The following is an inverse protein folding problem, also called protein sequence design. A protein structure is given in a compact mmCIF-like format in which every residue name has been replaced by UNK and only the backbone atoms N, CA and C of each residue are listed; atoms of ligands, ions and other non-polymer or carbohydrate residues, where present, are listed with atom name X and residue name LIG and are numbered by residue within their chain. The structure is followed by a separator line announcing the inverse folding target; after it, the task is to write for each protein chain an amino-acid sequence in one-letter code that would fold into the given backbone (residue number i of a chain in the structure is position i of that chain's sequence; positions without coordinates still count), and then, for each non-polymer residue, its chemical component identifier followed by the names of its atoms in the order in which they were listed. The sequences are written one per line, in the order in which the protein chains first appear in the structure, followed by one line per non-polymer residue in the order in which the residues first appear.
data_IF_857500092508
#
_entry.id   IF_857500092508
#
_cell.length_a   1.000
_cell.length_b   1.000
_cell.length_c   1.000
_cell.angle_alpha   90.00
_cell.angle_beta   90.00
_cell.angle_gamma   90.00
#
_symmetry.space_group_name_H-M   'P 1'
#
loop_
_entity.id
_entity.type
_entity.pdbx_description
1 polymer ?
#
# COMPACT_ATOMS: atom_id res chain seq x y z
N UNK A 1 -10.62 -29.94 -20.60
CA UNK A 1 -11.33 -28.79 -20.34
C UNK A 1 -12.05 -29.02 -19.28
N UNK A 2 -12.56 -28.47 -17.99
CA UNK A 2 -13.15 -28.54 -17.13
C UNK A 2 -13.91 -27.16 -17.34
N UNK A 3 -15.09 -27.00 -18.11
CA UNK A 3 -16.14 -26.27 -18.68
C UNK A 3 -17.56 -26.31 -18.07
N UNK A 4 -18.27 -25.54 -17.88
CA UNK A 4 -19.99 -25.31 -17.08
C UNK A 4 -20.07 -23.65 -16.43
N UNK A 5 -20.85 -23.64 -16.56
CA UNK A 5 -21.61 -22.68 -15.85
C UNK A 5 -20.93 -22.14 -14.28
N UNK A 6 -21.08 -21.15 -14.31
CA UNK A 6 -20.95 -20.58 -13.20
C UNK A 6 -21.98 -20.55 -11.56
N UNK A 7 -23.05 -21.56 -12.14
CA UNK A 7 -23.73 -21.63 -11.62
C UNK A 7 -24.23 -22.36 -10.52
N UNK A 8 -23.09 -22.73 -9.67
CA UNK A 8 -23.35 -23.77 -8.51
C UNK A 8 -23.37 -25.75 -8.57
N UNK A 9 -24.20 -25.68 -10.29
CA UNK A 9 -24.49 -26.81 -10.49
C UNK A 9 -23.02 -27.98 -10.93
N UNK A 10 -22.16 -27.68 -11.15
CA UNK A 10 -20.84 -28.46 -11.48
C UNK A 10 -19.45 -28.38 -10.66
N UNK A 11 -19.74 -28.93 -9.20
CA UNK A 11 -19.14 -29.21 -8.15
C UNK A 11 -18.07 -30.16 -8.13
N UNK A 12 -16.71 -29.96 -8.58
CA UNK A 12 -15.66 -31.24 -8.34
C UNK A 12 -15.04 -30.70 -6.53
N UNK A 13 -15.25 -31.55 -5.25
CA UNK A 13 -14.58 -31.30 -4.35
C UNK A 13 -13.24 -32.16 -4.15
N UNK A 14 -12.16 -31.89 -3.30
CA UNK A 14 -11.10 -32.26 -2.99
C UNK A 14 -10.56 -32.14 -1.57
N UNK A 15 -11.00 -33.45 -1.40
CA UNK A 15 -10.94 -33.21 0.43
C UNK A 15 -9.35 -33.41 0.63
N UNK A 16 -8.95 -33.72 1.91
CA UNK A 16 -7.58 -33.64 2.59
C UNK A 16 -6.48 -34.74 1.66
N UNK A 17 -5.90 -34.04 1.68
CA UNK A 17 -4.47 -35.02 1.09
C UNK A 17 -4.56 -35.35 -0.59
N UNK A 18 -5.44 -34.58 -0.90
CA UNK A 18 -5.40 -34.49 -2.55
C UNK A 18 -4.65 -33.43 -3.29
N UNK A 19 -4.51 -33.72 -4.48
CA UNK A 19 -3.56 -32.94 -5.39
C UNK A 19 -4.04 -33.23 -6.70
N UNK A 20 -4.59 -31.96 -7.28
CA UNK A 20 -4.83 -31.67 -8.66
C UNK A 20 -3.78 -31.03 -9.44
N UNK A 21 -3.39 -30.99 -10.37
CA UNK A 21 -2.55 -31.02 -11.43
C UNK A 21 -3.14 -30.54 -12.56
N UNK A 22 -2.87 -29.39 -13.14
CA UNK A 22 -3.38 -28.50 -14.14
C UNK A 22 -2.36 -28.31 -14.97
N UNK A 23 -2.37 -29.56 -15.97
CA UNK A 23 -0.60 -29.81 -16.74
C UNK A 23 -1.06 -29.18 -18.52
N UNK A 24 -2.50 -28.72 -18.82
CA UNK A 24 -3.01 -28.21 -19.89
C UNK A 24 -3.40 -26.56 -19.68
N UNK A 25 -2.94 -25.73 -20.83
CA UNK A 25 -3.76 -24.40 -21.09
C UNK A 25 -5.40 -24.19 -20.99
N UNK A 26 -5.95 -23.65 -20.39
CA UNK A 26 -7.73 -23.50 -20.61
C UNK A 26 -7.82 -24.89 -19.71
N UNK A 27 -7.51 -25.68 -19.18
CA UNK A 27 -7.75 -26.81 -18.59
C UNK A 27 -8.91 -26.66 -17.43
N UNK A 28 -8.91 -25.44 -16.72
CA UNK A 28 -9.78 -24.78 -15.62
C UNK A 28 -10.79 -23.48 -16.21
N UNK A 29 -11.55 -23.65 -17.07
CA UNK A 29 -12.38 -22.97 -17.84
C UNK A 29 -13.08 -22.63 -17.31
N UNK A 30 -13.86 -23.18 -16.20
CA UNK A 30 -15.59 -23.30 -15.99
C UNK A 30 -15.50 -24.08 -14.66
N UNK A 31 -17.33 -24.54 -14.45
CA UNK A 31 -17.19 -25.24 -13.25
C UNK A 31 -16.97 -24.49 -12.03
N UNK A 32 -17.23 -25.47 -10.92
CA UNK A 32 -16.44 -24.93 -9.22
C UNK A 32 -15.69 -25.75 -8.68
N UNK A 33 -15.08 -25.82 -8.44
CA UNK A 33 -13.87 -26.42 -8.01
C UNK A 33 -13.31 -26.22 -5.84
N UNK A 34 -13.54 -27.42 -5.40
CA UNK A 34 -13.01 -26.70 -3.44
C UNK A 34 -12.48 -27.73 -3.17
N UNK A 35 -11.36 -27.19 -2.68
CA UNK A 35 -10.27 -28.00 -2.06
C UNK A 35 -10.46 -27.48 -0.66
N UNK A 36 -9.95 -28.68 0.35
CA UNK A 36 -9.97 -28.75 1.99
C UNK A 36 -9.26 -29.48 2.05
N UNK A 37 -8.08 -28.79 2.70
CA UNK A 37 -6.79 -28.95 3.08
C UNK A 37 -5.90 -29.54 1.49
N UNK A 38 -5.98 -29.56 0.34
CA UNK A 38 -5.92 -29.84 -0.67
C UNK A 38 -4.85 -29.07 -1.20
N UNK A 39 -4.44 -29.49 -2.32
CA UNK A 39 -3.32 -28.87 -3.31
C UNK A 39 -4.10 -29.15 -4.96
N UNK A 40 -3.71 -27.75 -5.13
CA UNK A 40 -3.95 -27.02 -6.64
C UNK A 40 -2.45 -26.91 -7.25
N UNK A 41 -1.83 -27.39 -8.04
CA UNK A 41 -0.92 -26.67 -8.87
C UNK A 41 -1.19 -26.76 -10.34
N UNK A 42 -0.90 -25.79 -10.98
CA UNK A 42 -1.15 -24.79 -12.07
C UNK A 42 0.08 -24.60 -12.85
N UNK A 43 0.59 -25.81 -13.36
CA UNK A 43 2.11 -25.83 -14.20
C UNK A 43 1.84 -25.39 -15.51
N UNK A 44 0.90 -25.40 -16.41
CA UNK A 44 0.60 -24.52 -17.24
C UNK A 44 -0.02 -23.24 -17.71
N UNK A 45 0.62 -22.77 -18.43
CA UNK A 45 0.34 -21.36 -18.65
C UNK A 45 -1.07 -21.39 -19.51
N UNK A 46 -2.23 -20.38 -18.49
CA UNK A 46 -3.35 -20.04 -18.69
C UNK A 46 -4.62 -21.30 -18.49
N UNK A 47 -3.32 -21.98 -17.50
CA UNK A 47 -4.13 -23.12 -16.98
C UNK A 47 -5.65 -22.88 -16.20
N UNK A 48 -5.83 -22.03 -16.01
CA UNK A 48 -6.75 -21.09 -15.45
C UNK A 48 -7.39 -20.15 -16.00
N UNK A 49 -8.45 -19.96 -16.66
CA UNK A 49 -9.05 -19.05 -18.16
C UNK A 49 -10.48 -19.02 -17.08
N UNK A 50 -10.98 -19.47 -16.50
CA UNK A 50 -12.91 -19.12 -15.94
C UNK A 50 -13.00 -20.16 -14.80
N UNK A 51 -14.14 -19.96 -14.36
CA UNK A 51 -14.56 -21.02 -13.31
C UNK A 51 -14.76 -20.08 -12.02
N UNK A 52 -14.40 -21.05 -10.73
CA UNK A 52 -14.97 -20.28 -9.58
C UNK A 52 -13.77 -21.58 -8.93
N UNK A 53 -12.76 -21.46 -8.18
CA UNK A 53 -11.90 -22.11 -7.29
C UNK A 53 -12.27 -21.95 -5.86
N UNK A 54 -12.02 -22.73 -5.02
CA UNK A 54 -11.94 -22.41 -3.43
C UNK A 54 -10.82 -23.20 -2.75
N UNK A 55 -10.14 -22.48 -2.22
CA UNK A 55 -9.19 -22.71 -1.24
C UNK A 55 -9.62 -22.30 0.19
N UNK A 56 -10.05 -23.68 1.00
CA UNK A 56 -10.29 -23.73 2.72
C UNK A 56 -8.84 -24.62 2.92
N UNK A 57 -9.38 -24.34 4.18
CA UNK A 57 -8.48 -24.66 5.56
C UNK A 57 -7.06 -24.14 4.97
N UNK A 58 -6.61 -25.16 5.39
CA UNK A 58 -4.49 -25.16 4.66
C UNK A 58 -4.67 -26.05 3.39
N UNK A 59 -5.48 -25.58 2.26
CA UNK A 59 -4.93 -25.72 1.01
C UNK A 59 -3.94 -24.93 0.37
N UNK A 60 -3.39 -25.59 -0.37
CA UNK A 60 -2.28 -24.97 -1.53
C UNK A 60 -2.69 -24.52 -2.43
N UNK A 61 -2.36 -23.11 -3.37
CA UNK A 61 -2.35 -22.93 -4.91
C UNK A 61 -0.81 -22.65 -5.21
N UNK A 62 -0.50 -23.73 -5.78
CA UNK A 62 0.77 -23.03 -6.86
C UNK A 62 1.11 -23.10 -8.10
N UNK A 63 1.18 -22.02 -8.58
CA UNK A 63 1.36 -21.85 -10.16
C UNK A 63 3.26 -21.21 -10.52
N UNK A 64 3.28 -22.60 -11.03
CA UNK A 64 5.18 -22.58 -11.66
C UNK A 64 4.79 -21.96 -12.80
N UNK A 65 4.00 -21.98 -13.56
CA UNK A 65 3.64 -21.47 -14.57
C UNK A 65 3.46 -19.95 -15.53
N UNK A 66 4.15 -19.42 -15.60
CA UNK A 66 4.16 -17.67 -16.27
C UNK A 66 2.50 -17.76 -16.80
N UNK A 67 1.91 -16.81 -16.42
CA UNK A 67 0.51 -16.48 -16.92
C UNK A 67 -0.45 -17.25 -16.33
N UNK A 68 0.10 -18.28 -15.71
CA UNK A 68 -1.22 -19.48 -15.22
C UNK A 68 -2.71 -18.73 -15.41
N UNK A 69 -2.73 -17.77 -14.72
CA UNK A 69 -4.08 -17.09 -14.30
C UNK A 69 -4.80 -16.36 -15.54
N UNK A 70 -5.80 -16.38 -16.32
CA UNK A 70 -5.82 -15.37 -17.18
C UNK A 70 -7.41 -14.95 -17.13
N UNK A 71 -8.13 -15.17 -15.79
CA UNK A 71 -9.44 -15.43 -15.57
C UNK A 71 -10.01 -16.10 -14.70
N UNK A 72 -11.39 -16.06 -14.14
CA UNK A 72 -12.10 -17.22 -13.48
C UNK A 72 -12.14 -16.17 -12.01
N UNK A 73 -12.87 -16.76 -11.05
CA UNK A 73 -12.70 -16.23 -10.00
C UNK A 73 -11.68 -17.25 -8.69
N UNK A 74 -11.37 -16.75 -7.88
CA UNK A 74 -10.05 -17.51 -7.02
C UNK A 74 -10.29 -17.32 -5.65
N UNK A 75 -11.06 -17.69 -4.48
CA UNK A 75 -11.09 -17.82 -3.23
C UNK A 75 -10.52 -18.20 -2.59
N UNK A 76 -9.40 -17.68 -1.78
CA UNK A 76 -8.40 -18.24 -0.41
C UNK A 76 -9.39 -17.76 0.91
N UNK A 77 -9.55 -19.16 1.83
CA UNK A 77 -9.83 -18.82 3.07
C UNK A 77 -9.22 -19.40 4.47
N UNK A 78 -10.10 -19.15 4.86
CA UNK A 78 -8.86 -19.79 6.50
C UNK A 78 -7.60 -19.81 6.59
N UNK A 79 -6.39 -20.52 6.49
CA UNK A 79 -5.17 -20.39 6.34
C UNK A 79 -4.61 -21.32 4.99
N UNK A 80 -5.49 -20.85 4.19
CA UNK A 80 -5.25 -21.37 2.71
C UNK A 80 -3.63 -20.56 2.19
N UNK A 81 -2.65 -21.26 1.26
CA UNK A 81 -1.65 -20.38 0.67
C UNK A 81 -1.78 -20.55 -1.04
N UNK A 82 -1.38 -19.34 -1.54
CA UNK A 82 -0.81 -19.36 -2.84
C UNK A 82 0.17 -18.49 -3.03
N UNK A 83 1.02 -19.92 -3.91
CA UNK A 83 2.25 -19.41 -4.08
C UNK A 83 2.29 -19.64 -5.05
N UNK A 84 2.38 -17.95 -6.05
CA UNK A 84 2.78 -17.17 -6.92
C UNK A 84 4.28 -17.05 -7.35
N UNK A 85 4.68 -18.20 -8.31
CA UNK A 85 6.57 -18.70 -8.71
C UNK A 85 6.35 -18.25 -10.20
N UNK A 86 5.66 -17.85 -11.34
CA UNK A 86 5.94 -17.95 -12.39
C UNK A 86 5.59 -15.94 -12.73
N UNK A 87 6.69 -16.11 -13.75
CA UNK A 87 6.06 -14.63 -14.08
C UNK A 87 4.58 -14.43 -14.28
N UNK A 88 4.44 -12.84 -14.19
CA UNK A 88 3.13 -12.40 -14.66
C UNK A 88 1.60 -13.71 -14.65
N UNK A 89 1.86 -14.27 -13.15
CA UNK A 89 1.11 -15.50 -12.58
C UNK A 89 -0.33 -15.24 -12.78
N UNK A 90 -1.30 -13.88 -12.72
CA UNK A 90 -1.96 -13.19 -12.28
C UNK A 90 -2.26 -12.18 -13.35
N UNK A 91 -2.55 -12.48 -14.33
CA UNK A 91 -3.01 -11.40 -15.34
C UNK A 91 -4.67 -10.79 -15.60
N UNK A 92 -5.46 -11.45 -15.62
CA UNK A 92 -7.08 -11.38 -15.66
C UNK A 92 -7.30 -12.36 -14.36
N UNK A 93 -9.05 -11.54 -14.03
CA UNK A 93 -9.62 -12.51 -13.14
C UNK A 93 -10.37 -11.53 -11.23
N UNK A 94 -10.41 -12.44 -10.87
CA UNK A 94 -10.96 -11.51 -9.09
C UNK A 94 -10.41 -12.32 -8.37
N UNK A 95 -9.59 -12.46 -7.72
CA UNK A 95 -8.98 -13.14 -6.50
C UNK A 95 -9.43 -12.88 -5.05
N UNK A 96 -9.77 -13.10 -3.92
CA UNK A 96 -10.04 -13.16 -2.74
C UNK A 96 -9.75 -13.64 -2.08
N UNK A 97 -8.74 -13.24 -1.46
CA UNK A 97 -8.33 -13.80 0.16
C UNK A 97 -8.89 -12.98 1.54
N UNK A 98 -9.29 -14.17 2.13
CA UNK A 98 -10.22 -14.19 3.03
C UNK A 98 -9.07 -14.98 4.32
N UNK A 99 -9.56 -14.31 6.04
CA UNK A 99 -9.00 -14.76 6.94
C UNK A 99 -7.43 -14.84 7.15
N UNK A 100 -7.00 -16.03 7.18
CA UNK A 100 -5.36 -15.63 7.63
C UNK A 100 -4.91 -16.08 5.96
N UNK A 101 -5.33 -16.12 5.13
CA UNK A 101 -4.73 -16.52 3.56
C UNK A 101 -3.65 -15.44 3.22
N UNK A 102 -2.89 -16.01 2.39
CA UNK A 102 -1.47 -15.87 2.34
C UNK A 102 -1.46 -15.75 0.60
N UNK A 103 -1.19 -14.77 -0.47
CA UNK A 103 -0.22 -14.39 -1.13
C UNK A 103 1.33 -14.34 -1.09
N UNK A 104 2.04 -15.40 -1.55
CA UNK A 104 3.43 -15.20 -1.37
C UNK A 104 3.53 -14.49 -3.68
N UNK A 105 3.72 -13.22 -3.39
CA UNK A 105 4.22 -12.89 -5.04
C UNK A 105 5.72 -12.93 -5.31
N UNK A 106 6.18 -14.53 -5.58
CA UNK A 106 7.52 -14.96 -5.86
C UNK A 106 8.01 -14.28 -7.37
N UNK A 107 6.57 -14.70 -7.95
CA UNK A 107 7.12 -14.54 -9.87
C UNK A 107 7.53 -12.90 -10.02
N UNK A 108 8.12 -12.78 -11.04
CA UNK A 108 8.23 -11.24 -11.42
C UNK A 108 6.82 -10.66 -12.19
N UNK A 109 5.96 -9.46 -11.52
CA UNK A 109 5.14 -9.24 -12.69
C UNK A 109 4.04 -9.94 -11.89
N UNK A 110 3.90 -10.23 -11.29
CA UNK A 110 3.04 -11.94 -10.65
C UNK A 110 1.46 -10.65 -10.56
N UNK A 111 1.10 -9.52 -9.89
CA UNK A 111 0.04 -9.21 -10.34
C UNK A 111 0.18 -7.70 -11.26
N UNK A 112 -0.25 -8.56 -12.50
CA UNK A 112 -0.47 -7.44 -13.75
C UNK A 112 -1.83 -7.21 -13.88
N UNK A 113 -2.71 -8.10 -13.56
CA UNK A 113 -3.89 -7.52 -13.88
C UNK A 113 -4.96 -8.07 -13.06
N UNK A 114 -6.26 -7.65 -13.33
CA UNK A 114 -7.63 -8.52 -12.60
C UNK A 114 -7.38 -7.95 -11.55
N UNK A 115 -8.88 -8.15 -10.69
CA UNK A 115 -9.16 -7.46 -8.94
C UNK A 115 -8.38 -8.82 -7.72
N UNK A 116 -7.73 -8.07 -6.75
CA UNK A 116 -7.24 -8.78 -5.91
C UNK A 116 -7.92 -8.28 -4.60
N UNK A 117 -8.81 -8.69 -3.57
CA UNK A 117 -9.25 -8.82 -2.42
C UNK A 117 -8.88 -9.02 -1.19
N UNK A 118 -8.24 -8.24 -0.36
CA UNK A 118 -7.58 -9.42 0.89
C UNK A 118 -7.93 -8.34 1.69
N UNK A 119 -8.64 -9.24 3.00
CA UNK A 119 -9.71 -9.35 3.83
C UNK A 119 -9.22 -10.07 5.18
N UNK A 120 -9.50 -9.77 6.34
CA UNK A 120 -9.58 -10.58 7.86
C UNK A 120 -8.03 -9.94 8.13
N UNK A 121 -7.21 -11.28 8.21
CA UNK A 121 -5.40 -10.97 8.45
C UNK A 121 -4.98 -11.61 7.71
N UNK A 122 -5.47 -11.44 5.92
CA UNK A 122 -4.92 -12.13 5.13
C UNK A 122 -3.71 -11.45 4.55
N UNK A 123 -2.64 -11.94 3.90
CA UNK A 123 -0.99 -11.60 3.90
C UNK A 123 -0.90 -11.31 2.36
N UNK A 124 -0.40 -10.31 2.01
CA UNK A 124 -0.14 -10.52 0.39
C UNK A 124 1.48 -9.95 0.94
N UNK A 125 2.60 -11.37 0.16
CA UNK A 125 4.22 -10.76 0.58
C UNK A 125 4.71 -10.45 -0.82
N UNK A 126 5.02 -9.38 -0.93
CA UNK A 126 5.86 -8.67 -2.35
C UNK A 126 7.12 -9.51 -2.45
N UNK A 127 7.32 -10.68 -2.87
CA UNK A 127 9.07 -10.93 -2.78
C UNK A 127 9.90 -10.99 -3.99
N UNK A 128 9.09 -10.72 -4.58
CA UNK A 128 9.89 -10.05 -6.24
C UNK A 128 9.10 -8.97 -6.72
N UNK A 129 10.18 -8.67 -7.96
CA UNK A 129 9.83 -7.20 -8.70
C UNK A 129 8.42 -7.19 -9.30
N UNK A 130 7.72 -6.01 -9.25
CA UNK A 130 6.48 -6.13 -10.04
C UNK A 130 5.35 -7.09 -9.07
N UNK A 131 5.70 -6.39 -7.80
CA UNK A 131 4.87 -8.43 -7.02
C UNK A 131 3.27 -7.55 -7.21
N UNK A 132 2.96 -6.05 -7.33
CA UNK A 132 2.15 -4.81 -8.20
C UNK A 132 3.18 -4.73 -9.50
N UNK A 133 1.91 -4.40 -10.80
CA UNK A 133 2.39 -4.01 -11.63
C UNK A 133 0.75 -3.98 -12.90
N UNK A 134 1.55 -3.44 -13.87
CA UNK A 134 0.35 -3.52 -14.82
C UNK A 134 -1.00 -2.61 -14.24
N UNK A 135 -2.57 -2.96 -14.69
CA UNK A 135 -3.14 -2.35 -14.95
C UNK A 135 -3.89 -3.31 -13.45
N UNK A 136 -3.10 -3.79 -12.47
CA UNK A 136 -4.25 -5.03 -11.26
C UNK A 136 -4.67 -3.75 -10.50
N UNK A 137 -5.69 -4.28 -9.98
CA UNK A 137 -6.10 -3.11 -8.94
C UNK A 137 -6.08 -3.93 -7.16
N UNK A 138 -5.94 -3.73 -6.40
CA UNK A 138 -5.98 -4.28 -4.91
C UNK A 138 -6.85 -3.46 -4.19
N UNK A 139 -7.40 -4.23 -3.35
CA UNK A 139 -8.20 -3.56 -1.99
C UNK A 139 -7.52 -4.46 -0.88
N UNK A 140 -6.83 -3.70 0.23
CA UNK A 140 -6.98 -4.35 1.42
C UNK A 140 -7.93 -3.55 2.52
N UNK A 141 -8.51 -4.52 3.43
CA UNK A 141 -9.60 -4.17 4.71
C UNK A 141 -9.35 -5.17 5.56
N UNK A 142 -9.63 -4.60 6.71
CA UNK A 142 -10.17 -5.47 7.89
C UNK A 142 -8.29 -5.26 8.70
N UNK A 143 -7.93 -6.12 8.91
CA UNK A 143 -6.51 -6.15 9.53
C UNK A 143 -5.15 -7.03 7.92
N UNK A 144 -5.01 -7.03 6.74
CA UNK A 144 -4.94 -7.36 6.22
C UNK A 144 -3.59 -6.61 5.70
N UNK A 145 -2.94 -7.14 5.55
CA UNK A 145 -1.25 -6.89 5.35
C UNK A 145 -0.39 -6.64 4.08
N UNK A 146 0.11 -5.92 3.61
CA UNK A 146 1.43 -5.93 2.22
C UNK A 146 2.81 -5.81 3.03
N UNK A 147 3.26 -6.69 2.76
CA UNK A 147 4.56 -6.57 2.70
C UNK A 147 5.44 -6.37 1.72
N UNK A 148 6.08 -5.39 1.27
CA UNK A 148 6.73 -4.69 -0.18
C UNK A 148 8.64 -5.24 0.61
N UNK A 149 8.87 -6.75 0.48
CA UNK A 149 10.18 -6.62 0.95
C UNK A 149 11.33 -6.62 -0.03
N UNK A 150 10.76 -6.32 -1.14
CA UNK A 150 12.43 -6.14 -2.12
C UNK A 150 11.95 -4.56 -3.06
N UNK A 151 13.20 -4.65 -3.32
CA UNK A 151 13.06 -3.10 -4.87
C UNK A 151 11.92 -3.47 -5.70
N UNK A 152 11.40 -2.31 -6.00
CA UNK A 152 10.45 -2.72 -6.94
C UNK A 152 9.30 -3.60 -6.77
N UNK A 153 8.74 -3.54 -5.85
CA UNK A 153 7.37 -4.88 -5.35
C UNK A 153 6.52 -4.22 -5.83
N UNK A 154 6.28 -2.64 -5.93
CA UNK A 154 5.51 -1.90 -6.71
C UNK A 154 5.94 -1.35 -7.68
N UNK A 155 5.38 -1.38 -8.82
CA UNK A 155 6.12 -0.72 -10.08
C UNK A 155 4.83 -0.46 -11.14
N UNK A 156 3.38 -0.59 -10.86
CA UNK A 156 2.75 0.03 -10.96
C UNK A 156 1.40 -0.70 -10.46
N UNK A 157 0.05 -0.60 -11.08
CA UNK A 157 -1.01 -0.78 -10.73
C UNK A 157 -2.06 -0.07 -11.28
N UNK A 158 -3.09 -0.13 -11.15
CA UNK A 158 -4.47 0.94 -11.38
C UNK A 158 -4.49 1.43 -10.03
N UNK A 159 -4.92 1.09 -9.25
CA UNK A 159 -4.86 1.25 -7.76
C UNK A 159 -4.71 0.26 -7.18
N UNK A 160 -3.96 0.76 -5.81
CA UNK A 160 -3.75 -0.20 -4.60
C UNK A 160 -4.67 0.34 -3.53
N UNK A 161 -5.64 0.28 -2.37
CA UNK A 161 -6.25 0.76 -1.46
C UNK A 161 -6.16 -0.13 -0.48
N UNK A 162 -5.80 1.14 0.65
CA UNK A 162 -5.97 0.40 2.34
C UNK A 162 -6.84 0.75 3.05
N UNK A 163 -7.69 0.17 3.54
CA UNK A 163 -9.15 0.64 4.79
C UNK A 163 -9.32 -0.12 6.18
N UNK A 164 -9.98 0.30 6.64
CA UNK A 164 -10.22 -0.30 8.06
C UNK A 164 -8.61 0.16 8.61
N UNK A 165 -8.09 -1.12 9.57
CA UNK A 165 -6.47 -1.34 9.94
C UNK A 165 -6.09 -1.94 9.30
N UNK A 166 -6.01 -1.94 7.80
CA UNK A 166 -5.31 -2.64 6.93
C UNK A 166 -3.81 -2.05 7.02
N UNK A 167 -2.48 -2.54 6.71
CA UNK A 167 -1.17 -2.39 7.12
C UNK A 167 -0.29 -2.45 5.90
N UNK A 168 0.14 -1.64 5.15
CA UNK A 168 1.43 -1.89 4.17
C UNK A 168 2.76 -1.48 4.53
N UNK A 169 3.80 -2.34 4.96
CA UNK A 169 4.82 -2.09 5.34
C UNK A 169 6.02 -2.42 3.82
N UNK A 170 6.95 -1.25 4.01
CA UNK A 170 7.96 -0.84 3.12
C UNK A 170 9.37 -1.44 3.75
N UNK A 171 10.20 -2.53 3.43
CA UNK A 171 11.13 -2.79 4.06
C UNK A 171 12.51 -2.83 3.14
N UNK A 172 12.45 -2.48 1.32
CA UNK A 172 13.82 -2.37 0.85
C UNK A 172 13.27 -0.58 0.41
N UNK A 173 14.75 -0.19 0.15
CA UNK A 173 14.93 0.75 -1.38
C UNK A 173 14.07 0.66 -2.07
N UNK A 174 13.36 1.79 -2.63
CA UNK A 174 12.28 1.80 -3.45
C UNK A 174 11.37 0.27 -3.93
N UNK A 175 10.72 0.43 -2.66
CA UNK A 175 9.51 -0.74 -2.75
C UNK A 175 8.36 -0.12 -3.56
N UNK A 176 8.54 1.10 -3.39
CA UNK A 176 7.62 1.29 -4.06
C UNK A 176 8.07 2.18 -5.52
N UNK A 177 8.06 1.97 -7.04
CA UNK A 177 8.58 2.83 -7.77
C UNK A 177 7.75 3.11 -9.16
N UNK A 178 6.93 4.26 -8.53
CA UNK A 178 5.44 4.68 -8.79
C UNK A 178 4.30 4.17 -8.16
N UNK A 179 3.05 4.50 -8.67
CA UNK A 179 1.75 3.88 -8.04
C UNK A 179 1.43 4.68 -7.04
N UNK A 180 -0.22 4.84 -7.39
CA UNK A 180 -1.15 5.44 -6.45
C UNK A 180 -1.12 4.74 -5.06
N UNK A 181 -1.01 5.08 -4.29
CA UNK A 181 -1.18 4.34 -2.98
C UNK A 181 -2.41 5.07 -2.19
N UNK A 182 -3.49 4.85 -1.93
CA UNK A 182 -4.37 5.11 -0.78
C UNK A 182 -4.87 4.56 0.41
N UNK A 183 -4.49 4.92 1.45
CA UNK A 183 -5.08 4.83 3.07
C UNK A 183 -6.44 5.49 3.58
N UNK A 184 -7.35 4.16 3.44
CA UNK A 184 -8.62 5.18 4.37
C UNK A 184 -8.74 4.49 5.38
N UNK A 185 -10.14 4.69 6.43
CA UNK A 185 -10.05 4.41 7.68
C UNK A 185 -8.89 4.44 8.50
N UNK A 186 -8.65 3.26 9.44
CA UNK A 186 -7.46 3.39 10.19
C UNK A 186 -6.42 3.14 9.87
N UNK A 187 -6.25 2.77 8.19
CA UNK A 187 -4.95 2.05 7.69
C UNK A 187 -3.44 2.80 8.09
N UNK A 188 -3.09 2.13 7.93
CA UNK A 188 -1.34 2.39 8.42
C UNK A 188 -0.50 2.38 7.28
N UNK A 189 0.58 2.82 7.04
CA UNK A 189 1.91 2.78 5.88
C UNK A 189 3.00 2.98 6.78
N UNK A 190 4.03 1.81 6.98
CA UNK A 190 4.97 1.83 7.88
C UNK A 190 5.96 1.77 6.83
N UNK A 191 6.87 2.53 6.37
CA UNK A 191 8.18 3.16 5.83
C UNK A 191 9.29 2.54 6.80
N UNK A 192 9.84 1.68 6.56
CA UNK A 192 11.19 0.97 7.50
C UNK A 192 12.57 1.12 7.01
N UNK A 193 12.79 2.09 5.84
CA UNK A 193 14.03 2.40 5.13
C UNK A 193 14.33 3.42 4.36
N UNK A 194 15.33 3.84 3.86
CA UNK A 194 15.56 4.72 2.89
C UNK A 194 14.92 4.69 1.33
N UNK A 195 14.77 6.09 1.06
CA UNK A 195 13.79 5.69 -0.48
C UNK A 195 13.13 4.74 -0.93
N UNK A 196 11.72 4.53 0.12
CA UNK A 196 11.13 3.77 0.16
C UNK A 196 10.34 3.66 -1.08
N UNK A 197 9.71 5.24 -1.11
CA UNK A 197 8.80 5.66 -1.93
C UNK A 197 9.74 6.34 -3.32
N UNK A 198 9.54 6.01 -4.65
CA UNK A 198 10.01 6.88 -5.38
C UNK A 198 9.09 7.40 -6.46
N UNK A 199 8.86 8.97 -6.17
CA UNK A 199 7.79 9.40 -6.89
C UNK A 199 6.46 9.26 -6.31
N UNK A 200 5.44 9.58 -6.84
CA UNK A 200 3.82 9.81 -6.77
C UNK A 200 3.29 10.48 -5.97
N UNK A 201 1.82 10.30 -6.14
CA UNK A 201 0.92 10.97 -4.87
C UNK A 201 0.20 9.83 -4.09
N UNK A 202 0.83 10.06 -2.73
CA UNK A 202 -0.01 9.16 -2.24
C UNK A 202 -0.92 9.63 -0.94
N UNK A 203 -2.14 9.26 -0.58
CA UNK A 203 -3.34 9.43 -0.30
C UNK A 203 -3.68 9.65 0.85
N UNK A 204 -3.82 9.51 2.11
CA UNK A 204 -4.24 9.65 3.09
C UNK A 204 -5.88 9.72 3.56
N UNK A 205 -6.44 9.72 3.98
CA UNK A 205 -7.86 9.75 4.18
C UNK A 205 -8.33 9.24 5.94
N UNK A 206 -9.61 9.89 6.07
CA UNK A 206 -10.13 9.35 7.66
C UNK A 206 -8.96 8.86 8.88
N UNK A 207 -8.41 8.50 9.62
CA UNK A 207 -7.78 8.27 10.52
C UNK A 207 -6.37 7.54 9.88
N UNK A 208 -5.95 7.87 9.37
CA UNK A 208 -4.82 6.92 8.53
C UNK A 208 -3.59 7.29 8.60
N UNK A 209 -2.75 6.55 8.79
CA UNK A 209 -1.27 6.79 9.81
C UNK A 209 -0.31 6.20 8.50
N UNK A 210 0.84 7.46 8.59
CA UNK A 210 2.12 7.09 7.66
C UNK A 210 3.00 7.25 9.07
N UNK A 211 3.96 6.18 9.49
CA UNK A 211 5.58 6.35 10.36
C UNK A 211 6.42 6.26 9.10
N UNK A 212 7.17 7.13 9.60
CA UNK A 212 8.45 7.78 8.55
C UNK A 212 9.37 7.52 9.45
N UNK A 213 10.15 5.95 9.70
CA UNK A 213 10.82 5.39 10.96
C UNK A 213 12.14 5.57 10.16
N UNK A 214 12.85 6.08 8.96
CA UNK A 214 14.27 6.01 8.51
C UNK A 214 14.51 7.36 7.90
N UNK A 215 15.42 7.79 8.29
CA UNK A 215 16.22 9.12 7.39
C UNK A 215 15.90 9.27 5.71
N UNK A 216 15.59 10.17 4.94
CA UNK A 216 15.15 10.09 3.44
C UNK A 216 14.33 8.86 3.02
N UNK A 217 13.42 8.70 4.19
CA UNK A 217 12.47 7.85 3.82
C UNK A 217 11.33 7.96 2.46
N UNK A 218 11.17 8.92 1.86
CA UNK A 218 10.56 8.79 1.24
C UNK A 218 11.46 9.96 -0.34
N UNK A 219 11.55 10.09 -1.49
CA UNK A 219 11.70 10.59 -3.00
C UNK A 219 11.26 10.86 -3.74
N UNK A 220 11.13 12.29 -3.82
CA UNK A 220 10.09 12.96 -4.95
C UNK A 220 8.47 13.18 -4.58
N UNK A 221 8.44 12.67 -3.48
CA UNK A 221 6.47 11.80 -2.95
C UNK A 221 5.79 13.14 -2.49
N UNK A 222 4.54 12.98 -2.93
CA UNK A 222 3.47 13.84 -2.12
C UNK A 222 2.68 13.04 -1.75
N UNK A 223 2.98 13.33 -0.55
CA UNK A 223 2.07 13.14 0.50
C UNK A 223 0.51 14.12 1.11
N UNK A 224 -0.54 13.63 0.56
CA UNK A 224 -1.49 13.97 0.10
C UNK A 224 -2.74 13.75 1.61
N UNK A 225 -2.42 14.68 2.44
CA UNK A 225 -3.44 14.17 3.66
C UNK A 225 -5.12 15.11 3.76
N UNK A 226 -5.79 14.02 4.09
CA UNK A 226 -7.20 14.75 3.57
C UNK A 226 -8.23 13.92 5.30
N UNK A 227 -9.03 14.44 5.82
CA UNK A 227 -9.63 14.36 7.21
C UNK A 227 -8.30 14.37 8.03
N UNK A 228 -8.83 13.22 9.03
CA UNK A 228 -7.85 13.35 10.02
C UNK A 228 -6.25 12.63 10.15
N UNK A 229 -5.79 12.26 8.72
CA UNK A 229 -4.80 11.57 8.59
C UNK A 229 -4.10 12.32 9.53
N UNK A 230 -2.65 11.22 9.55
CA UNK A 230 -2.28 11.45 10.32
C UNK A 230 -0.54 11.09 10.33
N UNK A 231 0.69 11.66 10.13
CA UNK A 231 2.08 12.18 9.51
C UNK A 231 2.67 11.86 11.08
N UNK A 232 3.87 10.21 11.21
CA UNK A 232 4.74 10.46 12.84
C UNK A 232 5.59 10.26 11.67
N UNK A 233 6.73 11.02 12.16
CA UNK A 233 8.27 11.05 12.37
C UNK A 233 8.84 10.45 13.06
N UNK A 234 9.45 9.48 13.02
CA UNK A 234 10.19 8.98 13.58
C UNK A 234 12.06 8.95 13.61
N UNK A 235 12.52 9.39 12.86
CA UNK A 235 13.72 9.47 12.05
C UNK A 235 14.14 11.35 11.71
N UNK A 236 15.12 11.57 11.64
CA UNK A 236 15.98 13.00 11.55
C UNK A 236 15.66 13.38 10.00
N UNK A 237 15.39 14.00 9.26
CA UNK A 237 15.25 14.10 7.84
C UNK A 237 14.52 12.90 7.35
N UNK A 238 13.59 12.48 7.88
CA UNK A 238 12.32 11.37 7.36
C UNK A 238 11.75 11.84 5.86
N UNK A 239 11.55 13.14 6.04
CA UNK A 239 11.17 14.11 4.58
C UNK A 239 12.44 14.06 4.11
N UNK A 240 12.68 14.92 2.87
CA UNK A 240 13.42 15.47 2.36
C UNK A 240 12.97 16.76 1.30
N UNK A 241 13.89 17.72 0.91
CA UNK A 241 13.89 18.71 -0.05
C UNK A 241 12.91 18.45 -1.30
N UNK A 242 12.95 17.12 -1.64
CA UNK A 242 12.14 17.24 -2.91
C UNK A 242 10.64 16.40 -2.41
N UNK A 243 10.51 16.06 -1.12
CA UNK A 243 9.12 15.54 -0.66
C UNK A 243 8.08 16.92 -0.47
N UNK A 244 6.57 16.45 -0.17
CA UNK A 244 5.92 17.38 -0.43
C UNK A 244 4.75 17.11 0.36
N UNK A 245 3.97 17.97 1.39
CA UNK A 245 2.81 17.85 2.04
C UNK A 245 1.69 18.68 1.51
N UNK A 246 0.54 17.78 1.36
CA UNK A 246 -0.53 18.54 0.66
C UNK A 246 -1.43 18.24 2.16
N UNK A 247 -1.95 19.35 2.71
CA UNK A 247 -2.87 19.36 4.04
C UNK A 247 -4.37 19.72 3.33
N UNK A 248 -5.48 19.07 2.66
CA UNK A 248 -6.42 19.05 1.82
C UNK A 248 -7.54 18.72 2.70
N UNK A 249 -8.51 19.79 2.76
CA UNK A 249 -10.18 20.03 3.22
C UNK A 249 -11.14 19.24 2.49
N UNK A 250 -11.58 18.05 3.23
CA UNK A 250 -12.85 17.17 2.98
C UNK A 250 -13.91 17.82 4.11
N UNK A 251 -15.00 17.93 3.07
CA UNK A 251 -16.17 18.41 3.73
C UNK A 251 -16.57 18.03 4.45
N UNK A 252 -16.14 17.08 6.07
CA UNK A 252 -17.14 16.51 7.13
C UNK A 252 -15.86 16.42 7.88
N UNK A 253 -14.91 17.21 8.48
CA UNK A 253 -14.06 17.09 9.33
C UNK A 253 -14.06 18.37 10.23
N UNK A 254 -14.37 18.31 11.79
CA UNK A 254 -14.31 19.02 12.51
C UNK A 254 -12.58 19.17 13.14
N UNK A 255 -11.74 18.06 12.87
CA UNK A 255 -10.57 18.25 13.12
C UNK A 255 -9.74 17.88 11.71
N UNK A 256 -8.77 18.16 11.63
CA UNK A 256 -7.82 17.87 10.63
C UNK A 256 -6.80 17.23 10.55
N UNK A 257 -5.85 17.25 9.61
CA UNK A 257 -4.86 16.46 9.46
C UNK A 257 -3.48 16.72 10.32
N UNK A 258 -2.63 16.05 11.06
CA UNK A 258 -1.39 16.45 11.87
C UNK A 258 -0.13 15.52 10.68
N UNK A 259 0.59 16.12 11.08
CA UNK A 259 2.58 16.20 11.03
C UNK A 259 2.46 16.08 12.33
N UNK A 260 3.33 15.35 13.11
CA UNK A 260 4.37 15.05 14.28
C UNK A 260 5.69 15.00 13.89
N UNK A 261 6.21 15.96 14.35
CA UNK A 261 7.56 15.88 14.07
C UNK A 261 8.19 15.32 15.29
N UNK A 262 7.75 15.01 16.02
CA UNK A 262 8.26 14.14 17.41
C UNK A 262 9.74 14.17 17.80
N UNK A 263 10.22 15.53 18.08
CA UNK A 263 11.74 15.66 18.63
C UNK A 263 12.68 15.34 17.34
N UNK A 264 12.33 15.36 16.41
CA UNK A 264 12.96 15.25 14.90
C UNK A 264 12.95 16.38 14.07
N UNK A 265 14.43 16.58 13.23
CA UNK A 265 14.34 17.90 12.16
C UNK A 265 14.16 17.12 10.72
N UNK A 266 13.23 18.24 10.43
CA UNK A 266 13.17 18.04 9.28
C UNK A 266 13.49 18.90 7.87
N UNK A 267 14.08 19.08 6.57
CA UNK A 267 14.27 19.51 5.61
C UNK A 267 12.93 19.35 4.33
N UNK A 268 11.91 20.08 4.22
CA UNK A 268 10.80 19.33 3.44
C UNK A 268 11.07 20.31 2.29
N UNK A 269 10.87 19.76 0.71
CA UNK A 269 10.15 20.73 -0.04
C UNK A 269 9.32 21.79 -0.09
N UNK A 270 8.25 21.51 0.57
CA UNK A 270 6.81 22.28 0.75
C UNK A 270 5.86 21.53 1.34
N UNK A 271 5.01 22.22 1.91
CA UNK A 271 4.50 22.31 2.97
C UNK A 271 2.65 23.00 2.30
N UNK A 272 1.88 22.69 2.00
CA UNK A 272 0.61 23.49 1.71
C UNK A 272 -0.69 22.76 1.83
N UNK A 273 -1.70 23.57 1.55
CA UNK A 273 -3.36 22.93 1.48
C UNK A 273 -4.19 24.08 1.68
N UNK A 274 -5.33 23.50 1.78
CA UNK A 274 -6.32 24.11 2.22
C UNK A 274 -7.44 24.15 3.65
N UNK A 275 -6.85 22.73 4.31
CA UNK A 275 -7.84 22.17 5.33
C UNK A 275 -7.00 23.91 6.79
N UNK A 276 -7.77 24.20 7.23
CA UNK A 276 -7.73 25.09 8.00
C UNK A 276 -7.26 24.23 9.59
N UNK A 277 -8.02 22.87 9.55
CA UNK A 277 -8.31 22.42 11.32
C UNK A 277 -6.55 21.67 11.17
N UNK A 278 -5.96 21.39 10.07
CA UNK A 278 -4.79 21.00 9.58
C UNK A 278 -3.41 21.44 10.74
N UNK A 279 -2.97 20.77 11.63
CA UNK A 279 -1.92 20.98 13.11
C UNK A 279 -0.20 20.51 12.28
N UNK A 280 0.38 20.86 12.69
CA UNK A 280 2.09 20.45 12.65
C UNK A 280 1.97 20.11 14.22
N UNK A 281 2.88 19.70 14.69
CA UNK A 281 2.88 19.74 16.50
C UNK A 281 4.42 18.75 16.43
N UNK A 282 4.85 19.12 17.65
CA UNK A 282 6.18 18.25 18.15
C UNK A 282 5.28 17.29 19.73
N UNK A 283 5.30 16.18 19.47
CA UNK A 283 4.97 15.59 20.75
C UNK A 283 6.07 14.93 21.69
N UNK A 284 7.10 15.31 21.29
CA UNK A 284 8.67 15.18 21.99
C UNK A 284 8.84 16.45 23.12
N UNK A 285 9.75 15.90 24.11
CA UNK A 285 9.76 16.85 25.10
C UNK A 285 11.14 17.56 24.18
N UNK A 286 12.16 16.95 23.30
CA UNK A 286 13.35 17.32 22.35
C UNK A 286 12.59 18.16 21.55
N UNK A 287 13.80 19.29 21.37
CA UNK A 287 13.61 20.27 20.68
C UNK A 287 13.82 19.45 18.97
N UNK A 288 13.24 19.86 17.90
CA UNK A 288 12.80 19.84 16.48
C UNK A 288 13.04 21.22 15.75
N UNK A 289 13.52 20.87 14.29
CA UNK A 289 13.72 22.38 13.51
C UNK A 289 12.97 21.55 12.09
N UNK A 290 12.33 22.34 11.93
CA UNK A 290 11.29 22.48 10.34
C UNK A 290 11.74 23.38 9.76
N UNK A 291 12.13 23.09 8.57
CA UNK A 291 12.94 23.43 7.33
C UNK A 291 12.03 23.60 6.22
N UNK A 292 11.73 24.37 5.65
CA UNK A 292 10.43 24.01 4.31
C UNK A 292 10.98 25.32 3.16
N UNK A 293 10.51 24.88 2.43
CA UNK A 293 10.51 25.86 1.17
C UNK A 293 11.93 26.25 0.30
N UNK A 294 12.68 25.46 0.50
CA UNK A 294 14.26 25.73 0.08
C UNK A 294 14.19 25.89 -1.56
N UNK A 295 13.21 25.33 -2.87
CA UNK A 295 13.05 25.77 -3.66
C UNK A 295 12.16 25.78 -4.50
N UNK A 296 10.98 26.23 -4.16
CA UNK A 296 9.42 26.59 -4.50
C UNK A 296 8.97 27.51 -4.68
N UNK A 297 8.56 28.80 -5.22
CA UNK A 297 7.60 30.12 -4.96
C UNK A 297 6.42 29.81 -3.63
N UNK A 298 5.50 28.97 -4.24
CA UNK A 298 4.57 28.29 -3.50
C UNK A 298 4.15 28.02 -2.30
N UNK A 299 5.44 28.21 -1.43
CA UNK A 299 4.79 27.85 0.43
C UNK A 299 4.19 28.96 1.14
N UNK A 300 4.24 29.81 0.57
CA UNK A 300 3.23 30.97 2.06
C UNK A 300 2.59 32.26 0.67
N UNK A 301 2.13 31.53 -0.30
CA UNK A 301 1.09 32.54 -0.86
C UNK A 301 -0.29 32.37 -0.51
N UNK A 302 -0.35 33.57 0.58
CA UNK A 302 -1.53 33.97 1.28
C UNK A 302 -2.13 33.92 2.49
N UNK A 303 -1.59 33.43 3.28
CA UNK A 303 -2.13 33.02 4.94
C UNK A 303 -1.26 33.11 6.25
N UNK A 304 -1.73 33.83 7.23
CA UNK A 304 -0.68 34.04 8.30
C UNK A 304 -0.90 32.64 9.55
N UNK A 305 0.01 32.48 9.93
CA UNK A 305 -0.16 32.02 11.18
C UNK A 305 0.52 32.25 12.68
N UNK A 306 -0.19 31.67 13.60
CA UNK A 306 0.62 32.08 14.82
C UNK A 306 1.20 31.36 15.61
N UNK A 307 2.09 31.64 16.34
CA UNK A 307 3.60 30.79 17.42
C UNK A 307 3.60 31.56 18.32
N UNK A 308 3.91 30.78 19.76
CA UNK A 308 4.47 31.36 20.69
C UNK A 308 6.45 30.87 20.52
N UNK A 309 7.11 31.65 20.85
CA UNK A 309 8.10 31.67 20.88
C UNK A 309 9.12 30.99 19.07
N UNK A 310 10.01 32.33 19.11
CA UNK A 310 10.47 32.46 17.70
C UNK A 310 12.06 32.44 17.91
N UNK A 311 13.04 31.52 17.50
CA UNK A 311 14.09 31.80 16.91
C UNK A 311 14.68 32.07 15.86
N UNK A 312 14.56 33.33 15.44
CA UNK A 312 14.98 33.05 13.70
C UNK A 312 16.81 33.11 13.58
N UNK A 313 17.65 32.33 13.13
CA UNK A 313 19.10 32.97 13.66
C UNK A 313 19.49 31.26 11.78
N UNK A 314 19.87 32.75 10.70
CA UNK A 314 20.38 31.92 9.60
C UNK A 314 20.02 31.62 8.02
N UNK A 315 20.44 32.49 7.47
CA UNK A 315 19.84 33.27 5.98
C UNK A 315 20.33 32.40 5.13
N UNK A 316 19.37 31.44 4.40
CA UNK A 316 19.49 31.00 3.33
C UNK A 316 18.34 31.07 2.77
N UNK A 317 18.69 31.88 1.51
CA UNK A 317 17.59 33.07 0.90
C UNK A 317 16.56 33.60 1.42
N UNK A 318 15.91 34.57 1.04
CA UNK A 318 14.64 35.71 1.37
C UNK A 318 13.89 35.05 1.90
N UNK A 319 13.53 33.96 2.20
CA UNK A 319 12.10 33.22 1.82
C UNK A 319 11.95 31.93 2.62
N UNK A 320 13.28 31.10 2.66
CA UNK A 320 13.17 30.07 3.81
C UNK A 320 12.58 30.25 5.01
N UNK A 321 11.57 29.58 5.68
CA UNK A 321 10.63 29.49 6.75
C UNK A 321 11.54 28.76 7.72
N UNK A 322 12.52 29.06 8.58
CA UNK A 322 12.75 28.08 9.78
C UNK A 322 11.58 28.19 10.89
N UNK A 323 10.88 26.78 11.04
CA UNK A 323 10.36 26.84 12.60
C UNK A 323 11.31 26.12 13.83
N UNK A 324 10.88 26.68 14.58
CA UNK A 324 11.49 26.08 15.80
C UNK A 324 10.85 26.37 16.97
N UNK A 325 10.03 24.92 17.33
CA UNK A 325 9.20 25.35 18.18
C UNK A 325 9.08 23.95 19.31
N UNK A 326 8.57 24.83 20.83
CA UNK A 326 8.17 23.84 21.79
C UNK A 326 6.62 24.32 21.88
N UNK A 327 5.90 23.62 21.00
CA UNK A 327 4.87 23.72 20.86
C UNK A 327 3.97 23.39 19.39
N UNK A 328 2.65 23.28 19.42
CA UNK A 328 1.55 23.06 17.50
C UNK A 328 1.78 24.46 16.88
N UNK A 329 2.05 24.47 15.89
CA UNK A 329 1.80 25.67 14.92
C UNK A 329 0.20 25.07 13.97
N UNK A 330 -0.91 25.90 14.16
CA UNK A 330 -2.03 26.09 13.53
C UNK A 330 -1.84 26.90 12.95
N UNK A 331 -2.91 26.17 11.80
CA UNK A 331 -3.03 27.34 10.49
C UNK A 331 -4.70 28.40 11.17
N UNK A 332 -4.25 29.48 10.46
CA UNK A 332 -5.52 30.63 10.79
C UNK A 332 -5.89 30.79 9.40
#
# INVERSE_FOLDING_TARGET
AIAGETNNTNKQIFQSGTTMNVNAATALSGGNQTFNDATLNVNASQGISGGYQILAKSSVLNTEADQAIIGGQIKLQDNAVFNANGKSTITGGIQNFNDNSILNANGEDTLSGGSQNFSGNSILNGNSKGAISGNSKQIFSNNAIFNANISQAVTGGTSTTFKDDAVMNISAQHGVDGGNLLFDGNSTLNINTADAINGGEQRFKGNSLINLNHENSLYNTTLKLEGNASVNINADNALNYTDHIVFSKTYDTTTGSILDVNGHSLTIGSISGNDTNAVIKNSSAQDAILTTGLYDYGVFAGQSYQYDSFLQRGAMRAEAVVSSALGDITRQ
#
